data_IF_119273594955
#
_entry.id   IF_119273594955
#
_cell.length_a   1.000
_cell.length_b   1.000
_cell.length_c   1.000
_cell.angle_alpha   90.00
_cell.angle_beta   90.00
_cell.angle_gamma   90.00
#
_symmetry.space_group_name_H-M   'P 1'
#
loop_
_entity.id
_entity.type
_entity.pdbx_description
1 polymer ?
#
# COMPACT_ATOMS: atom_id res chain seq x y z
N UNK A 1 1.37 -0.30 -13.52
CA UNK A 1 1.03 -1.25 -14.99
C UNK A 1 0.98 -2.72 -14.75
N UNK A 2 1.66 -3.29 -14.44
CA UNK A 2 2.12 -4.87 -14.04
C UNK A 2 0.54 -5.10 -13.81
N UNK A 3 0.41 -4.46 -12.49
CA UNK A 3 -0.85 -4.96 -11.19
C UNK A 3 -2.41 -4.75 -12.23
N UNK A 4 -2.30 -3.21 -12.98
CA UNK A 4 -3.29 -3.05 -13.68
C UNK A 4 -3.65 -4.26 -14.70
N UNK A 5 -2.90 -4.78 -15.13
CA UNK A 5 -2.83 -5.61 -16.52
C UNK A 5 -3.80 -6.66 -15.46
N UNK A 6 -2.90 -7.48 -14.72
CA UNK A 6 -3.84 -7.93 -13.80
C UNK A 6 -5.09 -7.86 -13.10
N UNK A 7 -5.40 -6.63 -12.61
CA UNK A 7 -7.00 -6.59 -12.30
C UNK A 7 -7.76 -6.11 -13.22
N UNK A 8 -7.65 -5.62 -14.69
CA UNK A 8 -8.31 -5.87 -15.85
C UNK A 8 -8.58 -7.31 -16.39
N UNK A 9 -7.56 -8.38 -16.10
CA UNK A 9 -8.06 -9.37 -16.38
C UNK A 9 -6.75 -9.46 -18.32
N UNK A 10 -6.33 -8.97 -18.41
CA UNK A 10 -5.49 -8.98 -19.41
C UNK A 10 -4.13 -9.55 -19.51
N UNK A 11 -3.88 -10.43 -19.81
CA UNK A 11 -1.91 -10.68 -19.93
C UNK A 11 -0.97 -9.74 -20.22
N UNK A 12 -1.00 -8.56 -20.40
CA UNK A 12 -0.47 -7.49 -20.29
C UNK A 12 -0.78 -6.12 -20.84
N UNK A 13 0.20 -5.10 -20.49
CA UNK A 13 -0.41 -3.67 -20.97
C UNK A 13 0.43 -3.14 -21.83
N UNK A 14 -0.25 -2.76 -23.08
CA UNK A 14 1.03 -2.20 -23.79
C UNK A 14 1.53 -0.78 -23.64
N UNK A 15 2.82 -0.57 -23.39
CA UNK A 15 3.01 1.25 -23.78
C UNK A 15 4.02 1.28 -24.29
N UNK A 16 4.35 3.03 -24.05
CA UNK A 16 5.66 3.76 -24.50
C UNK A 16 6.38 3.74 -23.62
N UNK A 17 6.35 3.56 -22.01
CA UNK A 17 7.36 3.33 -21.56
C UNK A 17 8.57 2.93 -21.43
N UNK A 18 9.21 3.18 -20.88
CA UNK A 18 10.81 2.22 -21.14
C UNK A 18 11.30 2.15 -22.26
N UNK A 19 11.01 2.64 -22.95
CA UNK A 19 11.82 2.82 -24.61
C UNK A 19 12.41 3.58 -24.49
N UNK A 20 13.87 3.22 -24.97
CA UNK A 20 15.19 4.08 -24.82
C UNK A 20 16.01 4.05 -23.40
N UNK A 21 15.33 3.42 -22.41
CA UNK A 21 16.51 3.05 -21.62
C UNK A 21 16.83 1.60 -21.57
N UNK A 22 18.01 1.58 -20.39
CA UNK A 22 18.35 -0.07 -20.56
C UNK A 22 17.47 -0.92 -19.69
N UNK A 23 16.79 -0.72 -18.85
CA UNK A 23 15.52 -1.31 -17.96
C UNK A 23 15.29 -2.82 -19.25
N UNK A 24 14.88 -2.35 -20.41
CA UNK A 24 14.11 -3.48 -21.40
C UNK A 24 15.65 -4.46 -21.85
N UNK A 25 16.40 -4.13 -21.99
CA UNK A 25 17.57 -5.12 -22.12
C UNK A 25 18.19 -5.50 -20.52
N UNK A 26 17.44 -4.97 -19.44
CA UNK A 26 18.74 -5.67 -18.65
C UNK A 26 17.04 -6.53 -17.63
N UNK A 27 16.19 -6.81 -18.44
CA UNK A 27 14.91 -7.32 -17.80
C UNK A 27 13.90 -7.80 -19.16
N UNK A 28 14.00 -8.99 -19.18
CA UNK A 28 14.00 -9.89 -20.61
C UNK A 28 12.27 -9.74 -20.16
N UNK A 29 11.66 -9.85 -18.98
CA UNK A 29 10.02 -9.92 -18.63
C UNK A 29 9.66 -8.65 -19.71
N UNK A 30 9.97 -7.67 -19.72
CA UNK A 30 9.51 -6.59 -21.03
C UNK A 30 10.07 -6.83 -22.27
N UNK A 31 9.01 -6.93 -23.41
CA UNK A 31 8.70 -7.62 -24.46
C UNK A 31 8.90 -6.27 -25.37
N UNK A 32 9.72 -5.62 -25.89
CA UNK A 32 9.54 -4.85 -27.18
C UNK A 32 8.62 -5.23 -28.50
N UNK A 33 7.55 -4.45 -28.94
CA UNK A 33 7.33 -5.30 -30.34
C UNK A 33 7.06 -3.81 -31.04
N UNK A 34 6.20 -4.27 -31.99
CA UNK A 34 5.57 -2.94 -32.79
C UNK A 34 4.11 -2.83 -32.96
N UNK A 35 3.26 -2.07 -32.66
CA UNK A 35 2.04 -1.87 -32.44
C UNK A 35 1.54 -2.02 -33.75
N UNK A 36 -0.02 -2.86 -33.51
CA UNK A 36 -0.60 -3.33 -34.82
C UNK A 36 -1.50 -2.20 -35.34
N UNK A 37 -1.55 -1.00 -34.83
CA UNK A 37 -2.30 0.54 -35.01
C UNK A 37 -1.36 1.23 -35.98
N UNK A 38 -0.38 1.74 -34.83
CA UNK A 38 0.33 2.71 -35.80
C UNK A 38 1.91 2.07 -36.27
N UNK A 39 1.90 0.84 -36.45
CA UNK A 39 3.36 0.16 -36.42
C UNK A 39 4.98 0.39 -35.99
N UNK A 40 4.34 1.91 -34.38
CA UNK A 40 5.61 2.41 -33.61
C UNK A 40 6.19 1.47 -32.64
N UNK A 41 7.22 1.33 -31.98
CA UNK A 41 7.40 0.55 -31.10
C UNK A 41 7.08 0.53 -29.56
N UNK A 42 6.54 -0.38 -29.17
CA UNK A 42 5.82 -0.16 -27.69
C UNK A 42 6.70 -1.50 -26.96
N UNK A 43 6.39 -1.07 -25.62
CA UNK A 43 6.80 -2.42 -24.48
C UNK A 43 5.26 -2.89 -24.01
N UNK A 44 5.19 -4.54 -24.06
CA UNK A 44 4.30 -5.05 -23.23
C UNK A 44 4.98 -5.57 -22.06
N UNK A 45 3.89 -4.76 -21.06
CA UNK A 45 4.31 -5.38 -19.69
C UNK A 45 3.44 -6.43 -19.21
N UNK A 46 4.03 -7.56 -18.67
CA UNK A 46 3.33 -8.49 -18.74
C UNK A 46 2.08 -8.04 -17.25
N UNK A 47 1.45 -9.01 -17.35
CA UNK A 47 0.31 -8.94 -15.99
C UNK A 47 0.98 -9.45 -14.57
N UNK A 48 1.82 -8.90 -13.90
CA UNK A 48 1.81 -9.82 -12.06
C UNK A 48 0.56 -10.15 -11.49
N UNK A 49 0.14 -11.07 -11.11
CA UNK A 49 -0.97 -11.48 -10.30
C UNK A 49 -0.64 -12.12 -8.80
N UNK A 50 -0.75 -11.41 -7.71
CA UNK A 50 -0.02 -11.97 -6.26
C UNK A 50 -1.32 -12.72 -6.31
N UNK A 51 -0.30 -13.75 -5.44
CA UNK A 51 -1.00 -15.17 -4.43
C UNK A 51 -1.77 -14.01 -3.48
N UNK A 52 -1.34 -13.22 -3.00
CA UNK A 52 -1.87 -12.21 -1.47
C UNK A 52 -1.25 -10.68 -1.74
N UNK A 53 -2.32 -9.72 -1.70
CA UNK A 53 -1.71 -8.68 -1.13
C UNK A 53 -2.16 -8.15 0.00
N UNK A 54 -1.24 -7.26 0.89
CA UNK A 54 -1.30 -6.79 1.77
C UNK A 54 -1.47 -5.60 2.06
N UNK A 55 -2.78 -4.71 2.73
CA UNK A 55 -2.78 -3.50 2.68
C UNK A 55 -3.29 -2.60 3.34
N UNK A 56 -2.50 -1.97 3.62
CA UNK A 56 -3.07 -0.65 4.98
C UNK A 56 -3.89 0.44 4.52
N UNK A 57 -5.02 -0.13 5.12
CA UNK A 57 -6.23 0.90 5.05
C UNK A 57 -6.48 1.81 6.41
N UNK A 58 -7.49 2.90 6.02
CA UNK A 58 -7.30 4.32 7.27
C UNK A 58 -8.70 3.20 7.64
N UNK A 59 -9.95 2.52 7.27
CA UNK A 59 -11.05 1.78 7.56
C UNK A 59 -10.96 0.79 7.00
N UNK A 60 -12.05 -0.58 8.02
CA UNK A 60 -12.17 -1.03 7.78
C UNK A 60 -13.65 -1.72 8.01
N UNK A 61 -14.32 -2.27 7.41
CA UNK A 61 -15.57 -2.98 8.60
C UNK A 61 -14.91 -4.06 8.58
N UNK A 62 -15.64 -5.34 9.58
CA UNK A 62 -15.48 -6.43 9.51
C UNK A 62 -15.37 -7.60 8.46
N UNK A 63 -16.15 -7.12 7.65
CA UNK A 63 -16.52 -7.91 6.40
C UNK A 63 -15.26 -7.42 5.64
N UNK A 64 -14.62 -6.59 5.05
CA UNK A 64 -13.51 -6.11 4.39
C UNK A 64 -13.56 -5.58 3.69
N UNK A 65 -14.90 -4.71 3.73
CA UNK A 65 -15.04 -3.43 3.00
C UNK A 65 -14.67 -1.66 3.73
N UNK A 66 -12.99 -1.75 2.77
CA UNK A 66 -12.87 -0.59 3.21
C UNK A 66 -12.47 0.35 2.81
N UNK A 67 -12.53 1.56 3.66
CA UNK A 67 -12.26 2.89 2.89
C UNK A 67 -10.45 3.00 3.15
N UNK A 68 -10.66 3.72 1.61
CA UNK A 68 -8.97 4.27 1.51
C UNK A 68 -8.98 5.67 0.90
N UNK A 69 -7.98 6.75 1.92
CA UNK A 69 -7.87 8.00 1.21
C UNK A 69 -6.29 8.40 1.11
N UNK A 70 -6.24 9.72 -0.31
CA UNK A 70 -4.95 10.70 -0.03
C UNK A 70 -4.37 9.81 -1.16
N UNK A 71 -3.50 9.36 -0.98
CA UNK A 71 -2.09 9.21 -1.82
C UNK A 71 -2.33 7.07 -1.67
N UNK A 72 -3.08 6.35 -2.70
CA UNK A 72 -3.23 5.16 -2.64
C UNK A 72 -2.22 4.42 -3.28
N UNK A 73 -1.45 5.08 -3.92
CA UNK A 73 -0.04 4.27 -4.63
C UNK A 73 -0.60 3.07 -5.60
N UNK A 74 -0.26 1.81 -5.13
CA UNK A 74 -1.15 1.01 -6.55
C UNK A 74 -1.81 0.10 -5.13
N UNK A 75 -2.18 0.63 -4.66
CA UNK A 75 -3.20 -0.53 -3.55
C UNK A 75 -4.31 -0.81 -4.22
N UNK A 76 -4.83 -0.09 -5.23
CA UNK A 76 -5.95 -0.54 -5.97
C UNK A 76 -5.81 -1.48 -6.63
N UNK A 77 -4.57 -1.25 -7.34
CA UNK A 77 -4.54 -2.09 -8.30
C UNK A 77 -3.93 -3.81 -7.80
N UNK A 78 -3.25 -3.54 -6.71
CA UNK A 78 -2.97 -4.52 -6.09
C UNK A 78 -3.96 -5.26 -5.26
N UNK A 79 -5.08 -4.53 -4.81
CA UNK A 79 -6.13 -5.02 -4.26
C UNK A 79 -7.16 -6.09 -5.57
N UNK A 80 -7.30 -5.57 -6.89
CA UNK A 80 -8.06 -5.96 -8.10
C UNK A 80 -6.85 -7.23 -8.23
N UNK A 81 -5.62 -6.85 -8.74
CA UNK A 81 -4.70 -8.53 -9.23
C UNK A 81 -4.82 -9.48 -8.30
N UNK A 82 -4.84 -9.25 -6.86
CA UNK A 82 -4.32 -10.60 -6.21
C UNK A 82 -5.63 -11.44 -6.06
N UNK A 83 -5.53 -12.51 -6.02
CA UNK A 83 -6.41 -13.65 -5.70
C UNK A 83 -6.86 -13.65 -4.06
N UNK A 84 -5.89 -13.18 -3.21
CA UNK A 84 -6.20 -12.93 -1.73
C UNK A 84 -5.75 -11.29 -1.46
N UNK A 85 -6.52 -10.79 -0.32
CA UNK A 85 -6.05 -9.63 0.48
C UNK A 85 -6.34 -9.71 2.09
N UNK A 86 -5.34 -9.41 2.68
CA UNK A 86 -5.50 -8.79 4.02
C UNK A 86 -5.42 -7.57 4.19
N UNK A 87 -6.13 -7.08 4.72
CA UNK A 87 -6.46 -5.84 5.16
C UNK A 87 -5.65 -5.34 6.35
N UNK A 88 -4.99 -4.58 6.57
CA UNK A 88 -4.56 -3.65 8.03
C UNK A 88 -5.71 -2.97 8.25
N UNK A 89 -6.02 -2.24 9.42
CA UNK A 89 -6.81 -1.53 9.24
C UNK A 89 -6.98 -0.16 10.69
N UNK A 90 -5.83 0.69 10.55
CA UNK A 90 -6.12 1.90 11.64
C UNK A 90 -7.24 1.48 12.82
N UNK A 91 -8.48 1.78 11.81
CA UNK A 91 -9.88 1.73 12.80
C UNK A 91 -10.98 1.03 11.98
N UNK A 92 -11.40 -0.14 12.71
CA UNK A 92 -12.65 -0.61 12.56
C UNK A 92 -13.70 -0.22 12.85
N UNK A 93 -14.68 -0.19 11.87
CA UNK A 93 -15.79 0.74 12.32
C UNK A 93 -17.52 -0.39 11.33
N UNK A 94 -18.46 0.50 11.89
CA UNK A 94 -19.25 -0.48 11.58
C UNK A 94 -19.60 -0.04 9.68
N UNK A 95 -20.40 -1.19 8.75
CA UNK A 95 -20.53 -1.17 7.81
C UNK A 95 -21.34 0.16 7.27
N UNK A 96 -22.45 0.70 7.74
CA UNK A 96 -23.28 1.99 7.88
C UNK A 96 -21.75 2.72 7.59
N UNK A 97 -20.39 3.03 8.06
CA UNK A 97 -19.72 4.20 7.66
C UNK A 97 -19.46 3.67 6.51
N UNK A 98 -18.78 2.76 6.01
CA UNK A 98 -18.25 2.13 5.16
C UNK A 98 -19.26 2.67 3.88
N UNK A 99 -20.61 2.71 4.01
CA UNK A 99 -21.68 2.85 3.26
C UNK A 99 -22.01 4.08 2.68
N UNK A 100 -21.52 4.74 3.69
CA UNK A 100 -22.40 6.92 3.36
C UNK A 100 -21.34 7.27 2.59
N UNK A 101 -19.72 6.49 2.45
CA UNK A 101 -18.84 7.37 1.01
C UNK A 101 -18.47 5.80 -0.20
N UNK A 102 -19.32 5.61 -0.90
CA UNK A 102 -19.19 4.40 -1.92
C UNK A 102 -17.77 4.87 -2.76
N UNK A 103 -17.66 6.53 -2.56
CA UNK A 103 -16.11 6.68 -3.52
C UNK A 103 -15.15 6.22 -2.68
N UNK A 104 -14.91 6.29 -1.39
CA UNK A 104 -13.88 5.68 -0.61
C UNK A 104 -13.41 4.37 -0.46
N UNK A 105 -14.53 3.47 -1.07
CA UNK A 105 -14.37 2.06 -0.84
C UNK A 105 -13.37 1.37 -2.07
N UNK A 106 -12.14 0.69 -1.08
CA UNK A 106 -10.78 0.91 -2.21
C UNK A 106 -10.95 -0.42 -3.25
N UNK A 107 -12.12 -1.80 -2.95
CA UNK A 107 -11.99 -2.27 -4.03
C UNK A 107 -12.86 -3.59 -3.92
N UNK A 108 -13.34 -4.92 -3.99
CA UNK A 108 -14.24 -5.58 -3.63
C UNK A 108 -13.87 -6.38 -2.47
N UNK A 109 -14.38 -6.26 -1.53
CA UNK A 109 -14.60 -6.79 0.06
C UNK A 109 -14.25 -8.63 0.17
N UNK A 110 -15.41 -8.95 -1.25
CA UNK A 110 -14.98 -10.52 -1.77
C UNK A 110 -13.72 -11.16 -1.56
N UNK A 111 -12.86 -10.54 -2.36
CA UNK A 111 -11.04 -10.84 -1.99
C UNK A 111 -10.64 -10.73 -0.99
N UNK A 112 -11.29 -10.22 -0.18
CA UNK A 112 -10.36 -9.90 1.36
C UNK A 112 -10.62 -11.36 2.50
N UNK A 113 -9.35 -12.04 2.68
CA UNK A 113 -9.77 -12.95 3.24
C UNK A 113 -9.13 -12.94 5.33
N UNK A 114 -8.95 -11.43 5.71
CA UNK A 114 -8.88 -10.92 6.76
C UNK A 114 -8.75 -9.35 7.22
N UNK A 115 -9.28 -9.41 7.88
CA UNK A 115 -9.40 -7.86 8.62
C UNK A 115 -8.24 -7.94 9.80
N UNK A 116 -7.13 -6.87 9.83
CA UNK A 116 -6.45 -6.83 11.00
C UNK A 116 -6.87 -5.32 11.50
N UNK A 117 -7.07 -5.04 12.80
CA UNK A 117 -7.13 -4.11 13.66
C UNK A 117 -5.92 -3.90 14.12
N UNK A 118 -4.71 -2.84 13.75
CA UNK A 118 -3.49 -2.99 14.19
C UNK A 118 -3.26 -1.35 14.03
N UNK A 119 -3.64 -0.35 14.86
CA UNK A 119 -3.06 1.12 14.51
C UNK A 119 -1.96 1.41 14.84
N UNK A 120 -1.47 2.15 14.07
CA UNK A 120 0.04 2.48 13.50
C UNK A 120 0.61 1.71 12.88
N UNK A 121 0.23 0.64 12.17
CA UNK A 121 0.78 -0.42 11.45
C UNK A 121 1.51 -0.26 10.06
N UNK A 122 1.33 1.20 9.63
CA UNK A 122 1.82 1.07 8.60
C UNK A 122 3.38 1.80 9.22
N UNK A 123 3.52 2.76 10.47
CA UNK A 123 4.99 3.09 10.85
C UNK A 123 5.83 2.52 10.80
N UNK A 124 6.99 3.24 9.89
CA UNK A 124 7.85 4.09 9.93
C UNK A 124 6.78 5.28 8.57
N UNK A 125 6.26 4.53 7.90
CA UNK A 125 4.93 5.37 7.02
C UNK A 125 4.12 6.17 7.31
N UNK A 126 3.67 7.04 6.44
CA UNK A 126 2.27 8.25 7.27
C UNK A 126 1.09 7.35 6.52
N UNK A 127 -0.19 7.80 7.71
CA UNK A 127 -1.19 7.49 7.53
C UNK A 127 -2.13 8.75 7.22
N UNK A 128 -2.62 9.36 6.22
CA UNK A 128 -3.40 9.89 6.12
C UNK A 128 -4.60 10.70 7.48
N UNK A 129 -4.03 11.49 7.85
CA UNK A 129 -5.14 11.76 8.90
C UNK A 129 -4.85 11.26 10.33
N UNK A 130 -4.30 9.97 10.50
CA UNK A 130 -3.86 9.28 11.39
C UNK A 130 -2.40 9.54 12.48
N UNK A 131 -1.20 9.53 11.54
CA UNK A 131 -0.40 9.53 11.27
C UNK A 131 0.97 10.09 10.38
N UNK A 132 1.58 11.28 10.92
CA UNK A 132 2.55 11.51 9.62
C UNK A 132 3.83 10.53 9.91
N UNK A 133 4.57 10.69 8.56
CA UNK A 133 6.05 10.21 8.36
C UNK A 133 6.80 10.31 9.32
N UNK A 134 7.65 9.27 9.95
CA UNK A 134 8.94 9.17 10.58
C UNK A 134 10.15 9.56 9.99
N UNK A 135 10.54 10.43 9.56
CA UNK A 135 11.61 10.97 8.41
C UNK A 135 12.78 10.31 9.57
N UNK A 136 12.64 10.25 10.78
CA UNK A 136 13.92 10.40 11.93
C UNK A 136 14.18 8.89 11.62
N UNK A 137 13.23 7.71 11.45
CA UNK A 137 13.21 6.53 11.44
C UNK A 137 13.85 6.25 9.95
N UNK A 138 13.23 6.68 9.23
CA UNK A 138 14.06 6.03 7.80
C UNK A 138 15.46 6.77 7.78
N UNK A 139 15.73 7.79 8.54
CA UNK A 139 17.61 8.39 8.61
C UNK A 139 18.14 7.28 9.36
N UNK A 140 17.44 6.70 10.48
CA UNK A 140 18.24 5.68 11.55
C UNK A 140 18.31 4.37 10.70
N UNK A 141 17.37 3.92 10.39
CA UNK A 141 17.16 2.65 9.75
C UNK A 141 18.40 2.87 8.28
N UNK A 142 18.33 3.95 7.51
CA UNK A 142 19.26 3.98 6.52
C UNK A 142 20.53 3.88 7.14
N UNK A 143 21.10 4.58 8.12
CA UNK A 143 22.32 4.44 8.64
C UNK A 143 22.69 3.69 9.52
N UNK A 144 22.18 2.54 10.09
CA UNK A 144 22.67 1.24 10.71
C UNK A 144 22.20 0.11 10.07
N UNK A 145 21.74 0.19 8.70
CA UNK A 145 21.55 -1.09 7.85
C UNK A 145 23.01 -1.05 7.00
N UNK A 146 23.50 -0.20 6.79
CA UNK A 146 24.74 0.05 5.58
C UNK A 146 25.61 -0.91 5.29
N UNK A 147 25.49 -1.87 6.45
CA UNK A 147 26.45 -3.12 6.46
C UNK A 147 25.24 -4.25 6.30
N UNK A 148 26.14 -5.75 6.50
CA UNK A 148 24.98 -7.17 6.81
C UNK A 148 25.37 -7.19 8.17
N UNK A 149 26.13 -6.40 9.11
CA UNK A 149 26.43 -6.73 10.33
C UNK A 149 25.34 -6.00 11.18
N UNK A 150 25.22 -4.61 10.65
CA UNK A 150 24.11 -3.71 10.87
C UNK A 150 23.07 -4.13 11.02
N UNK A 151 23.01 -4.35 10.02
CA UNK A 151 21.18 -5.45 9.27
C UNK A 151 20.81 -5.66 10.10
N UNK A 152 21.63 -7.34 10.70
CA UNK A 152 21.25 -7.83 11.72
C UNK A 152 20.86 -7.81 12.67
N UNK A 153 21.69 -6.77 13.36
CA UNK A 153 21.40 -5.64 14.86
C UNK A 153 20.10 -5.31 14.28
N UNK A 154 19.88 -4.59 13.42
CA UNK A 154 18.74 -4.19 13.05
C UNK A 154 17.28 -4.91 13.44
N UNK A 155 17.51 -6.12 12.50
CA UNK A 155 16.23 -7.25 12.42
C UNK A 155 16.29 -8.12 13.58
N UNK A 156 17.10 -8.25 14.21
CA UNK A 156 17.50 -8.79 15.80
C UNK A 156 16.21 -7.80 16.70
N UNK A 157 16.67 -6.72 16.77
CA UNK A 157 16.02 -5.84 17.93
C UNK A 157 14.67 -5.50 17.41
N UNK A 158 14.64 -5.09 16.11
CA UNK A 158 13.11 -4.39 15.44
C UNK A 158 12.30 -5.58 15.38
N UNK A 159 12.63 -6.44 14.98
CA UNK A 159 11.83 -7.61 14.68
C UNK A 159 11.64 -8.87 15.16
N UNK A 160 12.91 -9.50 15.15
CA UNK A 160 13.09 -10.83 16.16
C UNK A 160 12.35 -10.87 17.38
N UNK A 161 12.93 -9.80 18.04
CA UNK A 161 13.22 -9.89 19.61
C UNK A 161 11.74 -8.53 19.93
N UNK A 162 10.78 -8.24 19.57
CA UNK A 162 9.66 -7.61 19.12
C UNK A 162 8.51 -8.74 18.69
N UNK A 163 7.53 -8.93 19.75
CA UNK A 163 6.53 -10.10 19.68
C UNK A 163 5.32 -9.98 18.66
N UNK A 164 5.41 -8.57 19.42
CA UNK A 164 3.97 -7.69 18.26
C UNK A 164 3.60 -6.40 18.71
N UNK A 165 3.12 -5.78 17.50
CA UNK A 165 3.23 -4.03 17.23
C UNK A 165 3.20 -3.41 18.49
N UNK A 166 2.26 -3.99 19.98
CA UNK A 166 2.42 -3.49 20.62
C UNK A 166 3.13 -2.69 21.98
N UNK A 167 4.65 -4.04 21.44
CA UNK A 167 5.71 -3.83 22.06
C UNK A 167 6.92 -3.20 20.91
N UNK A 168 6.21 -3.27 20.23
CA UNK A 168 7.04 -2.10 18.92
C UNK A 168 6.92 -0.87 19.02
N UNK A 169 5.86 -0.56 19.60
CA UNK A 169 5.03 0.94 19.75
C UNK A 169 5.15 1.32 21.30
N UNK A 170 5.84 0.27 22.42
CA UNK A 170 6.22 0.91 23.76
C UNK A 170 7.82 1.46 23.25
N UNK A 171 8.18 0.58 22.33
CA UNK A 171 9.77 0.92 22.67
C UNK A 171 9.83 2.04 21.53
N UNK A 172 9.47 2.20 20.81
CA UNK A 172 9.37 4.05 20.11
C UNK A 172 9.08 4.91 21.05
N UNK A 173 9.87 5.78 21.40
CA UNK A 173 10.12 7.17 22.30
C UNK A 173 8.65 7.67 22.07
N UNK A 174 7.87 8.08 23.63
CA UNK A 174 6.92 8.90 23.43
C UNK A 174 6.73 10.22 23.12
N UNK A 175 7.63 10.84 23.18
CA UNK A 175 8.42 12.37 22.36
C UNK A 175 7.83 12.32 20.60
N UNK A 176 8.88 11.05 20.89
CA UNK A 176 8.46 10.58 18.83
C UNK A 176 7.46 10.30 18.51
N UNK A 177 6.38 9.80 19.31
CA UNK A 177 4.85 9.33 18.77
C UNK A 177 4.18 10.60 18.68
N UNK A 178 3.62 11.61 19.82
CA UNK A 178 3.89 12.53 19.77
C UNK A 178 4.07 13.36 18.68
N UNK A 179 4.82 13.91 18.18
CA UNK A 179 5.21 14.55 17.52
C UNK A 179 4.62 14.08 15.73
N UNK A 180 4.68 12.49 15.80
CA UNK A 180 3.90 11.88 14.74
C UNK A 180 2.46 12.50 14.57
N UNK A 181 1.75 12.39 15.73
CA UNK A 181 0.32 12.68 15.73
C UNK A 181 -0.29 14.26 14.93
N UNK A 182 -0.70 14.04 14.39
CA UNK A 182 -1.62 15.31 13.70
C UNK A 182 -2.16 16.07 14.07
N UNK A 183 -1.21 17.51 14.05
CA UNK A 183 -1.48 18.39 15.19
C UNK A 183 -2.80 19.12 14.42
N UNK A 184 -3.20 19.51 13.48
CA UNK A 184 -4.29 20.24 12.63
C UNK A 184 -5.17 19.11 11.74
N UNK A 185 -6.31 19.09 12.44
CA UNK A 185 -7.12 17.78 11.63
C UNK A 185 -7.90 18.80 10.49
N UNK A 186 -7.76 18.43 9.09
CA UNK A 186 -8.59 19.52 7.80
C UNK A 186 -9.49 17.87 7.27
N UNK A 187 -10.87 18.39 7.66
CA UNK A 187 -11.87 17.62 6.63
C UNK A 187 -12.08 17.90 5.47
N UNK A 188 -12.63 17.07 4.97
CA UNK A 188 -12.97 17.43 3.60
C UNK A 188 -14.30 18.02 3.37
N UNK A 189 -15.11 19.06 2.53
CA UNK A 189 -16.37 19.70 2.53
C UNK A 189 -17.16 18.34 2.48
N UNK A 190 -18.15 17.95 2.69
CA UNK A 190 -19.40 16.80 3.23
C UNK A 190 -19.72 16.57 1.55
N UNK A 191 -19.91 15.47 1.56
CA UNK A 191 -20.84 14.98 0.17
C UNK A 191 -21.95 14.63 0.51
N UNK A 192 -23.21 15.48 -0.40
CA UNK A 192 -24.80 14.68 -0.10
C UNK A 192 -24.79 13.66 -1.42
N UNK A 193 -24.96 12.23 -1.17
CA UNK A 193 -25.67 11.46 -1.91
C UNK A 193 -26.53 11.44 -2.26
N UNK A 194 -27.42 12.01 -1.37
CA UNK A 194 -29.25 11.76 -1.74
C UNK A 194 -29.67 10.48 -1.64
N UNK A 195 -30.89 10.63 -1.56
CA UNK A 195 -32.22 9.38 -1.77
C UNK A 195 -33.21 10.01 -1.74
#
# INVERSE_FOLDING_TARGET
LALLAAGLGSPYIPTRSLLGSDIIRQNPTFLQERSSLDQEPIVLVPALRPDVAIIHVQRSDEDGNAHAWGSLGVSEEAMLAARDVLLVAEEIVPRETIVSDPNRVLGPSFKVRAVVHEPWGAHPSPVQGYYNRDHRYFSEYHQSTRTQEGFQQWLEEWVLQVPDRATYLAKLDEERKRNLEVKEHRYAAPVDYGY
#
